data_IF_691455367195
#
_entry.id   IF_691455367195
#
_cell.length_a   1.000
_cell.length_b   1.000
_cell.length_c   1.000
_cell.angle_alpha   90.00
_cell.angle_beta   90.00
_cell.angle_gamma   90.00
#
_symmetry.space_group_name_H-M   'P 1'
#
loop_
_entity.id
_entity.type
_entity.pdbx_description
1 polymer ?
#
# COMPACT_ATOMS: atom_id res chain seq x y z
N UNK A 1 3.10 -23.99 -25.24
CA UNK A 1 3.86 -22.98 -25.35
C UNK A 1 3.01 -21.78 -25.60
N UNK A 2 2.00 -21.55 -26.20
CA UNK A 2 1.29 -20.75 -26.80
C UNK A 2 0.56 -20.01 -26.13
N UNK A 3 -0.44 -20.66 -25.12
CA UNK A 3 -1.33 -20.41 -24.46
C UNK A 3 -1.38 -19.10 -23.88
N UNK A 4 -0.13 -18.25 -23.21
CA UNK A 4 0.61 -17.34 -22.96
C UNK A 4 0.05 -16.30 -23.70
N UNK A 5 0.95 -16.05 -25.03
CA UNK A 5 0.53 -15.38 -25.78
C UNK A 5 -0.87 -14.94 -26.55
N UNK A 6 -1.12 -16.37 -26.88
CA UNK A 6 -2.47 -16.05 -26.99
C UNK A 6 -3.54 -15.37 -26.27
N UNK A 7 -3.48 -15.81 -24.84
CA UNK A 7 -4.10 -15.43 -23.66
C UNK A 7 -3.62 -13.64 -23.49
N UNK A 8 -2.58 -12.95 -23.64
CA UNK A 8 -2.32 -11.95 -23.88
C UNK A 8 -2.39 -10.95 -24.91
N UNK A 9 -2.82 -11.86 -26.17
CA UNK A 9 -3.67 -11.36 -27.84
C UNK A 9 -5.06 -10.55 -27.05
N UNK A 10 -5.78 -11.61 -26.68
CA UNK A 10 -7.05 -11.64 -26.45
C UNK A 10 -7.60 -10.37 -25.38
N UNK A 11 -6.87 -10.43 -24.29
CA UNK A 11 -6.32 -9.04 -23.25
C UNK A 11 -6.75 -7.89 -24.08
N UNK A 12 -5.47 -7.94 -25.06
CA UNK A 12 -4.87 -6.83 -25.48
C UNK A 12 -6.28 -6.62 -26.48
N UNK A 13 -6.76 -7.22 -27.15
CA UNK A 13 -8.04 -7.04 -27.81
C UNK A 13 -9.37 -6.72 -27.64
N UNK A 14 -9.28 -7.03 -26.31
CA UNK A 14 -10.57 -6.67 -25.27
C UNK A 14 -10.49 -5.32 -25.00
N UNK A 15 -9.21 -4.54 -24.66
CA UNK A 15 -9.18 -2.95 -24.58
C UNK A 15 -9.11 -2.30 -25.64
N UNK A 16 -8.85 -3.05 -26.46
CA UNK A 16 -8.82 -1.79 -27.45
C UNK A 16 -10.18 -1.67 -28.37
N UNK A 17 -11.39 -3.15 -27.51
CA UNK A 17 -12.80 -2.95 -28.34
C UNK A 17 -13.20 -1.72 -27.35
N UNK A 18 -12.94 -1.64 -26.27
CA UNK A 18 -13.74 -0.72 -25.16
C UNK A 18 -13.42 0.58 -26.14
N UNK A 19 -12.71 1.04 -27.05
CA UNK A 19 -12.04 2.26 -27.49
C UNK A 19 -12.83 2.22 -28.81
N UNK A 20 -13.49 1.27 -29.12
CA UNK A 20 -14.07 0.79 -30.70
C UNK A 20 -13.18 1.00 -32.09
N UNK A 21 -12.47 0.71 -32.03
CA UNK A 21 -11.07 0.72 -33.33
C UNK A 21 -11.04 -0.64 -33.75
N UNK A 22 -11.91 -1.54 -32.67
CA UNK A 22 -11.67 -3.36 -32.97
C UNK A 22 -12.71 -4.19 -32.47
N UNK A 23 -13.58 -5.24 -33.69
CA UNK A 23 -14.32 -6.03 -33.46
C UNK A 23 -13.75 -7.12 -32.37
N UNK A 24 -14.32 -7.69 -31.52
CA UNK A 24 -14.14 -8.97 -30.72
C UNK A 24 -14.66 -10.03 -31.53
N UNK A 25 -14.10 -11.15 -31.49
CA UNK A 25 -14.87 -12.67 -31.76
C UNK A 25 -15.90 -12.38 -30.87
N UNK A 26 -17.35 -13.03 -30.93
CA UNK A 26 -17.77 -13.10 -29.57
C UNK A 26 -17.30 -14.64 -28.83
N UNK A 27 -16.93 -13.58 -27.63
CA UNK A 27 -16.49 -14.91 -26.65
C UNK A 27 -17.73 -14.80 -25.40
N UNK A 28 -18.76 -14.61 -25.79
CA UNK A 28 -19.61 -14.92 -25.19
C UNK A 28 -19.88 -13.93 -23.92
N UNK A 29 -20.08 -14.09 -22.74
CA UNK A 29 -20.46 -12.78 -21.59
C UNK A 29 -18.94 -13.51 -20.40
N UNK A 30 -18.26 -13.91 -20.62
CA UNK A 30 -16.67 -13.62 -20.23
C UNK A 30 -16.30 -12.98 -19.80
N UNK A 31 -15.70 -12.57 -18.75
CA UNK A 31 -15.44 -11.20 -17.90
C UNK A 31 -13.72 -11.81 -17.32
N UNK A 32 -12.90 -10.97 -17.55
CA UNK A 32 -11.72 -10.72 -17.04
C UNK A 32 -11.61 -9.88 -15.89
N UNK A 33 -11.38 -10.60 -14.74
CA UNK A 33 -11.28 -9.65 -13.39
C UNK A 33 -9.58 -9.85 -12.99
N UNK A 34 -9.27 -8.60 -12.74
CA UNK A 34 -7.58 -8.94 -12.15
C UNK A 34 -7.43 -9.23 -10.59
N UNK A 35 -7.01 -9.81 -9.63
CA UNK A 35 -7.17 -9.95 -8.42
C UNK A 35 -5.87 -9.72 -7.80
N UNK A 36 -5.83 -9.62 -6.71
CA UNK A 36 -4.93 -9.08 -5.43
C UNK A 36 -4.06 -10.00 -5.02
N UNK A 37 -2.83 -10.43 -5.81
CA UNK A 37 -1.75 -11.52 -5.24
C UNK A 37 -0.91 -12.00 -3.80
N UNK A 38 -1.09 -10.11 -3.12
CA UNK A 38 -0.90 -10.43 -1.65
C UNK A 38 -2.04 -9.85 -1.15
N UNK A 39 -2.23 -9.65 0.66
CA UNK A 39 -3.01 -8.99 1.33
C UNK A 39 -2.22 -7.79 1.39
N UNK A 40 -2.74 -6.52 1.43
CA UNK A 40 -2.01 -5.62 2.22
C UNK A 40 -3.09 -4.25 3.24
N UNK A 41 -2.07 -4.08 4.36
CA UNK A 41 -2.48 -3.59 5.39
C UNK A 41 -1.61 -2.58 5.57
N UNK A 42 -2.06 -2.22 7.23
CA UNK A 42 -0.77 -1.57 8.01
C UNK A 42 -0.74 -2.33 9.60
N UNK A 43 0.35 -1.46 10.17
CA UNK A 43 0.43 -2.35 11.28
C UNK A 43 -0.48 -1.61 12.48
N UNK A 44 -0.62 -2.02 13.09
CA UNK A 44 -1.45 -1.23 14.46
C UNK A 44 -0.85 -2.04 16.10
N UNK A 45 -0.96 -0.75 16.53
CA UNK A 45 -0.56 -0.80 17.84
C UNK A 45 -1.99 -1.55 19.22
N UNK A 46 -1.60 -2.76 19.27
CA UNK A 46 -2.40 -3.57 20.11
C UNK A 46 -2.07 -3.63 21.63
N UNK A 47 -2.55 -2.65 22.43
CA UNK A 47 -2.13 -2.56 23.73
C UNK A 47 -2.83 -3.95 24.79
N UNK A 48 -3.42 -5.26 24.48
CA UNK A 48 -3.61 -6.27 24.95
C UNK A 48 -2.71 -6.84 25.64
N UNK A 49 -2.63 -7.72 26.73
CA UNK A 49 -1.24 -8.14 27.51
C UNK A 49 -1.06 -9.52 26.83
N UNK A 50 0.34 -9.20 26.65
CA UNK A 50 0.80 -10.41 25.72
C UNK A 50 1.47 -10.04 24.49
N UNK A 51 1.02 -9.12 23.60
CA UNK A 51 1.66 -8.97 22.55
C UNK A 51 2.87 -7.45 22.89
N UNK A 52 3.89 -7.25 21.69
CA UNK A 52 4.89 -6.60 21.76
C UNK A 52 3.82 -5.14 20.98
N UNK A 53 4.46 -4.19 21.36
CA UNK A 53 4.01 -2.69 20.39
C UNK A 53 4.05 -2.84 18.97
N UNK A 54 3.30 -2.65 18.32
CA UNK A 54 3.67 -3.06 16.38
C UNK A 54 3.58 -4.27 16.11
N UNK A 55 3.55 -5.49 17.04
CA UNK A 55 3.31 -6.86 16.16
C UNK A 55 1.97 -6.90 15.49
N UNK A 56 0.89 -6.28 15.71
CA UNK A 56 -0.61 -6.83 14.63
C UNK A 56 -0.34 -6.06 13.51
N UNK A 57 -0.39 -7.09 12.59
CA UNK A 57 -1.02 -6.76 11.34
C UNK A 57 -2.69 -6.59 11.23
N UNK A 58 -2.95 -5.60 10.71
CA UNK A 58 -4.17 -5.51 10.07
C UNK A 58 -4.15 -5.27 8.71
N UNK A 59 -5.13 -6.60 8.13
CA UNK A 59 -5.02 -6.48 6.82
C UNK A 59 -6.33 -5.56 5.97
N UNK A 60 -6.03 -4.95 5.15
CA UNK A 60 -7.55 -4.07 4.57
C UNK A 60 -7.73 -4.38 3.20
N UNK A 61 -6.81 -4.40 2.62
CA UNK A 61 -7.32 -5.00 1.09
C UNK A 61 -6.59 -6.65 1.34
N UNK A 62 -8.07 -7.93 1.48
CA UNK A 62 -6.63 -8.82 1.41
C UNK A 62 -6.68 -9.48 0.06
N UNK A 63 -5.54 -10.50 0.12
CA UNK A 63 -5.48 -11.19 -1.42
C UNK A 63 -6.81 -11.93 -1.80
N UNK A 64 -6.73 -12.20 -3.28
CA UNK A 64 -8.17 -12.34 -4.14
C UNK A 64 -8.87 -10.74 -4.55
N UNK A 65 -8.61 -10.27 -3.81
CA UNK A 65 -9.88 -9.01 -3.84
C UNK A 65 -9.74 -8.52 -5.38
N UNK A 66 -10.76 -8.60 -5.95
CA UNK A 66 -10.72 -7.83 -7.24
C UNK A 66 -9.90 -6.53 -7.30
N UNK A 67 -9.11 -6.48 -8.92
CA UNK A 67 -8.42 -5.16 -8.85
C UNK A 67 -9.31 -4.41 -9.68
N UNK A 68 -9.58 -3.00 -10.16
CA UNK A 68 -9.75 -2.71 -8.99
C UNK A 68 -10.45 -2.44 -7.55
N UNK A 69 -9.91 -1.68 -6.67
CA UNK A 69 -10.56 -1.67 -5.45
C UNK A 69 -9.84 -0.59 -4.65
N UNK A 70 -11.16 -0.42 -3.61
CA UNK A 70 -10.30 0.62 -2.44
C UNK A 70 -11.45 0.28 -1.61
N UNK A 71 -10.64 0.51 -0.20
CA UNK A 71 -11.29 0.20 1.61
C UNK A 71 -10.67 0.76 2.10
N UNK A 72 -11.10 1.41 3.34
CA UNK A 72 -11.18 2.41 4.41
C UNK A 72 -11.29 1.86 4.93
N UNK A 73 -10.51 1.80 6.40
CA UNK A 73 -10.40 1.12 7.87
C UNK A 73 -10.40 2.42 8.71
N UNK A 74 -11.18 2.49 9.64
CA UNK A 74 -11.47 3.51 10.76
C UNK A 74 -10.20 3.08 11.99
N UNK A 75 -9.25 3.54 12.42
CA UNK A 75 -8.30 3.67 13.11
C UNK A 75 -8.76 4.58 14.93
N UNK A 76 -7.65 4.44 15.44
CA UNK A 76 -7.71 5.33 16.53
C UNK A 76 -6.57 5.81 17.44
N UNK A 77 -6.60 6.79 17.79
CA UNK A 77 -5.11 7.05 18.63
C UNK A 77 -5.02 6.43 19.93
N UNK A 78 -3.88 5.89 20.31
CA UNK A 78 -3.51 4.79 21.48
C UNK A 78 -3.46 5.86 22.71
N UNK A 79 -3.09 6.77 22.27
CA UNK A 79 -2.60 7.54 23.37
C UNK A 79 -2.96 9.38 23.69
N UNK A 80 -2.91 9.95 24.87
CA UNK A 80 -3.20 10.99 25.22
C UNK A 80 -2.13 11.69 24.86
N UNK A 81 -2.35 12.95 23.93
CA UNK A 81 -1.17 13.84 23.71
C UNK A 81 -0.12 13.31 22.78
N UNK A 82 -0.86 12.08 21.49
CA UNK A 82 -0.38 11.74 20.36
C UNK A 82 0.28 12.48 19.73
N UNK A 83 1.16 12.80 19.44
CA UNK A 83 1.95 14.05 18.23
C UNK A 83 2.11 13.51 16.90
N UNK A 84 2.30 12.56 16.40
CA UNK A 84 1.82 11.69 15.34
C UNK A 84 1.55 10.25 15.19
N UNK A 85 1.07 9.74 13.92
CA UNK A 85 0.71 8.56 13.05
C UNK A 85 1.37 8.13 12.51
N UNK A 86 2.17 6.97 13.01
CA UNK A 86 2.78 5.84 11.47
C UNK A 86 1.89 4.97 10.65
N UNK A 87 2.04 5.58 9.69
CA UNK A 87 1.31 4.54 9.16
C UNK A 87 1.93 3.87 7.87
N UNK A 88 2.10 2.75 8.15
CA UNK A 88 3.06 1.27 7.54
C UNK A 88 2.49 0.91 6.59
N UNK A 89 2.48 1.36 5.25
CA UNK A 89 1.64 0.21 4.20
C UNK A 89 2.59 -1.17 4.00
N UNK A 90 1.88 -2.23 4.20
CA UNK A 90 2.75 -3.65 4.88
C UNK A 90 2.01 -4.58 3.54
N UNK A 91 3.12 -5.62 3.26
CA UNK A 91 2.24 -6.51 2.40
C UNK A 91 2.71 -7.69 2.76
N UNK A 92 1.69 -8.69 2.94
CA UNK A 92 2.29 -9.89 3.22
C UNK A 92 0.50 -10.54 3.43
N UNK A 93 0.73 -12.19 4.05
CA UNK A 93 0.14 -12.75 4.37
C UNK A 93 0.43 -13.79 5.74
N UNK A 94 1.09 -13.27 6.45
CA UNK A 94 1.28 -13.95 7.59
C UNK A 94 1.34 -13.21 8.98
N UNK A 95 0.58 -13.84 9.86
CA UNK A 95 0.33 -13.14 11.05
C UNK A 95 2.01 -12.57 11.92
N UNK A 96 3.13 -13.23 11.54
CA UNK A 96 4.28 -12.62 12.31
C UNK A 96 4.79 -11.45 11.39
N UNK A 97 5.01 -10.08 11.72
CA UNK A 97 5.53 -9.02 10.84
C UNK A 97 6.96 -9.14 10.62
N UNK A 98 7.80 -10.36 10.58
CA UNK A 98 8.69 -11.02 10.41
C UNK A 98 8.86 -11.15 9.12
N UNK A 99 7.79 -11.86 8.72
CA UNK A 99 7.41 -12.66 7.01
C UNK A 99 6.56 -11.23 6.16
N UNK A 100 6.56 -10.30 7.10
CA UNK A 100 5.79 -9.49 6.12
C UNK A 100 6.71 -7.83 5.71
N UNK A 101 6.43 -7.65 4.42
CA UNK A 101 7.52 -6.43 3.56
C UNK A 101 6.53 -5.28 3.50
N UNK A 102 7.51 -4.21 4.38
CA UNK A 102 7.08 -2.87 4.77
C UNK A 102 7.38 -2.11 3.43
N UNK A 103 6.42 -1.70 2.59
CA UNK A 103 6.47 -1.10 1.35
C UNK A 103 6.99 0.16 1.57
N UNK A 104 6.35 0.72 2.31
CA UNK A 104 6.61 2.43 3.02
C UNK A 104 5.73 2.75 4.15
N UNK A 105 6.65 3.69 4.93
CA UNK A 105 6.38 4.02 5.91
C UNK A 105 6.11 5.34 6.08
N UNK A 106 4.86 5.80 6.78
CA UNK A 106 4.65 7.76 6.52
C UNK A 106 4.05 7.71 7.87
N UNK A 107 4.97 9.17 8.25
CA UNK A 107 4.29 9.69 9.75
C UNK A 107 3.92 10.92 9.53
N UNK A 108 2.13 11.01 9.83
CA UNK A 108 1.01 12.07 9.88
C UNK A 108 1.71 12.86 10.86
N UNK A 109 2.16 13.80 11.21
CA UNK A 109 1.76 14.58 12.34
C UNK A 109 0.39 14.81 12.80
N UNK A 110 0.15 15.43 14.18
CA UNK A 110 -0.94 15.44 14.69
C UNK A 110 -0.98 16.58 14.94
N UNK A 111 -2.51 17.48 15.62
CA UNK A 111 -2.05 18.44 16.56
C UNK A 111 -1.62 18.61 17.87
N UNK A 112 -0.91 19.15 18.29
CA UNK A 112 -0.36 19.32 19.56
C UNK A 112 -1.43 18.94 20.63
N UNK A 113 -1.38 18.11 21.60
CA UNK A 113 -2.51 17.59 22.66
C UNK A 113 -3.69 16.13 22.18
N UNK A 114 -3.04 16.10 20.93
CA UNK A 114 -4.46 14.77 20.88
C UNK A 114 -4.87 14.11 22.05
N UNK A 115 -6.55 13.81 22.09
CA UNK A 115 -6.33 12.86 23.24
C UNK A 115 -6.58 11.32 22.32
N UNK A 116 -6.02 11.05 23.26
CA UNK A 116 -7.08 8.84 23.10
C UNK A 116 -8.32 8.68 22.32
N UNK A 117 -8.27 7.93 21.64
CA UNK A 117 -9.60 7.41 21.17
C UNK A 117 -9.55 8.26 19.78
N UNK A 118 -9.10 8.81 19.35
CA UNK A 118 -9.41 9.92 18.07
C UNK A 118 -9.67 9.08 16.79
N UNK A 119 -10.28 9.37 15.81
CA UNK A 119 -10.71 8.17 14.55
C UNK A 119 -9.63 9.23 13.75
N UNK A 120 -8.75 8.19 13.33
CA UNK A 120 -8.28 8.26 11.97
C UNK A 120 -8.47 6.89 10.51
N UNK A 121 -9.42 7.18 9.53
CA UNK A 121 -9.54 6.85 8.40
C UNK A 121 -8.17 6.34 7.47
N UNK A 122 -7.78 5.29 7.33
CA UNK A 122 -6.79 5.02 6.63
C UNK A 122 -7.44 4.12 5.47
N UNK A 123 -6.99 4.83 4.06
CA UNK A 123 -7.63 4.03 2.94
C UNK A 123 -6.74 3.33 1.73
N UNK A 124 -6.75 2.60 1.28
CA UNK A 124 -6.15 2.11 0.52
C UNK A 124 -6.73 1.80 -0.81
N UNK A 125 -6.19 2.08 -2.10
CA UNK A 125 -7.08 2.32 -3.28
C UNK A 125 -5.62 1.06 -4.30
N UNK A 126 -6.17 0.17 -4.63
CA UNK A 126 -5.34 -0.41 -5.93
C UNK A 126 -6.11 -0.46 -6.85
N UNK A 127 -4.98 0.03 -7.64
CA UNK A 127 -5.52 0.65 -9.24
C UNK A 127 -5.57 -0.37 -10.21
N UNK A 128 -5.68 0.18 -11.32
CA UNK A 128 -5.29 -1.22 -12.32
C UNK A 128 -4.13 -1.46 -13.17
N UNK A 129 -3.04 -0.57 -12.29
CA UNK A 129 -1.88 -0.87 -12.72
C UNK A 129 -0.91 -1.47 -11.76
N UNK A 130 -1.63 -2.21 -11.10
CA UNK A 130 -1.26 -2.74 -9.61
C UNK A 130 -0.04 -2.03 -8.99
N UNK A 131 -0.50 -1.02 -8.83
CA UNK A 131 -0.37 0.36 -7.98
C UNK A 131 -0.99 0.64 -6.19
N UNK A 132 -0.34 0.68 -5.23
CA UNK A 132 -1.24 0.45 -3.91
C UNK A 132 -1.09 2.30 -3.45
N UNK A 133 -1.78 3.14 -3.49
CA UNK A 133 -2.41 4.27 -3.23
C UNK A 133 -3.08 4.11 -1.47
N UNK A 134 -1.89 4.66 -0.89
CA UNK A 134 -2.80 4.99 0.62
C UNK A 134 -3.33 6.43 0.80
N UNK A 135 -4.03 6.86 1.82
CA UNK A 135 -4.17 7.90 2.01
C UNK A 135 -4.72 7.97 3.46
N UNK A 136 -4.60 8.93 4.17
CA UNK A 136 -4.81 8.98 5.66
C UNK A 136 -5.43 10.14 5.96
N UNK A 137 -6.58 10.07 7.06
CA UNK A 137 -7.62 11.18 6.99
C UNK A 137 -7.47 11.37 8.41
N UNK A 138 -7.33 12.38 9.64
CA UNK A 138 -7.35 12.75 10.28
C UNK A 138 -9.11 13.47 10.67
N UNK A 139 -10.08 12.63 10.88
CA UNK A 139 -11.32 12.89 10.97
C UNK A 139 -11.75 14.31 11.61
N UNK A 140 -11.20 14.74 12.75
CA UNK A 140 -11.36 15.68 13.45
C UNK A 140 -10.92 17.06 13.01
N UNK A 141 -9.54 16.86 12.50
CA UNK A 141 -8.61 17.75 12.50
C UNK A 141 -8.92 18.07 10.78
N UNK A 142 -9.23 17.35 9.59
CA UNK A 142 -9.34 17.29 8.96
C UNK A 142 -8.25 17.31 7.67
N UNK A 143 -7.05 16.71 8.63
CA UNK A 143 -6.10 16.51 8.27
C UNK A 143 -5.44 15.50 7.10
N UNK A 144 -5.30 15.28 5.98
CA UNK A 144 -5.46 14.76 5.14
C UNK A 144 -3.95 14.28 4.34
N UNK A 145 -3.22 13.01 4.09
CA UNK A 145 -2.36 12.81 3.67
C UNK A 145 -2.24 11.54 2.97
N UNK A 146 -1.30 11.81 1.39
CA UNK A 146 -2.25 10.98 0.50
C UNK A 146 -0.85 10.31 0.04
N UNK A 147 -0.40 9.33 -0.15
CA UNK A 147 1.59 8.74 -0.56
C UNK A 147 1.16 7.78 -1.67
N UNK A 148 1.60 7.41 -2.50
CA UNK A 148 2.29 6.04 -3.36
C UNK A 148 2.66 5.03 -2.64
N UNK A 149 2.45 3.58 -2.69
CA UNK A 149 2.92 2.89 -2.67
C UNK A 149 4.05 2.24 -3.25
N UNK A 150 4.83 1.66 -3.43
CA UNK A 150 5.83 1.20 -4.38
C UNK A 150 4.86 -0.03 -5.48
N UNK A 151 5.07 -0.92 -6.32
CA UNK A 151 4.31 -1.30 -7.50
C UNK A 151 4.48 -3.09 -7.16
N UNK A 152 3.54 -3.31 -6.98
CA UNK A 152 3.37 -4.89 -6.65
C UNK A 152 3.67 -5.81 -7.29
N UNK A 153 3.64 -5.96 -8.55
CA UNK A 153 4.04 -6.73 -9.76
C UNK A 153 5.41 -6.85 -9.38
N UNK A 154 5.74 -8.11 -9.29
CA UNK A 154 6.96 -8.63 -9.47
C UNK A 154 7.82 -7.72 -10.41
N UNK A 155 8.77 -7.20 -9.38
CA UNK A 155 9.90 -6.35 -10.44
C UNK A 155 10.74 -5.85 -9.15
N UNK A 156 11.68 -6.08 -8.93
CA UNK A 156 13.26 -5.48 -8.55
C UNK A 156 12.92 -4.93 -6.89
N UNK A 157 13.23 -5.16 -5.73
CA UNK A 157 13.73 -4.85 -4.96
C UNK A 157 15.16 -3.78 -5.57
N UNK A 158 14.86 -3.28 -5.81
CA UNK A 158 15.63 -1.52 -6.10
C UNK A 158 15.76 -1.58 -4.55
N UNK A 159 16.34 -2.16 -3.65
CA UNK A 159 16.71 -1.60 -2.30
C UNK A 159 17.64 0.07 -3.29
N UNK A 160 16.45 1.16 -2.59
CA UNK A 160 16.71 2.40 -2.17
C UNK A 160 17.78 2.73 -1.30
N UNK A 161 19.18 2.76 -1.79
CA UNK A 161 20.32 2.53 -1.00
C UNK A 161 20.03 3.38 -0.05
N UNK A 162 20.10 4.17 0.63
CA UNK A 162 20.32 5.63 1.43
C UNK A 162 20.84 6.22 0.61
N UNK A 163 20.73 7.09 0.11
CA UNK A 163 21.95 8.44 -0.31
C UNK A 163 22.30 9.20 0.59
N UNK A 164 23.62 8.58 1.45
CA UNK A 164 24.55 9.09 2.60
C UNK A 164 25.23 9.83 1.63
N UNK A 165 24.51 11.42 2.02
CA UNK A 165 25.58 12.58 0.93
C UNK A 165 25.95 13.68 2.48
N UNK A 166 26.93 13.32 3.31
CA UNK A 166 27.76 13.81 4.02
C UNK A 166 28.38 14.68 3.52
N UNK A 167 28.05 16.26 3.17
CA UNK A 167 28.93 17.58 2.41
C UNK A 167 29.92 17.76 3.27
N UNK A 168 31.08 16.69 3.94
CA UNK A 168 32.34 17.22 4.82
C UNK A 168 33.07 16.05 5.24
N UNK A 169 33.89 15.52 4.52
CA UNK A 169 35.03 15.17 4.83
C UNK A 169 35.58 15.15 3.30
N UNK A 170 36.66 16.20 3.12
CA UNK A 170 38.21 15.93 2.07
C UNK A 170 38.77 17.33 1.95
N UNK A 171 38.75 17.46 3.15
CA UNK A 171 40.03 19.10 3.42
C UNK A 171 41.18 18.04 3.67
N UNK A 172 42.40 18.37 3.74
CA UNK A 172 43.66 17.66 4.24
C UNK A 172 43.84 15.72 3.56
N UNK A 173 44.59 16.29 2.56
CA UNK A 173 46.11 15.98 2.22
C UNK A 173 47.16 16.24 1.13
N UNK A 174 47.64 17.06 1.58
CA UNK A 174 48.62 18.03 0.72
C UNK A 174 49.33 16.55 -0.24
N UNK A 175 49.80 16.99 -1.57
CA UNK A 175 51.10 16.18 -1.92
C UNK A 175 52.10 17.28 -2.26
#
# INVERSE_FOLDING_TARGET
DEAVALGAAIYAASELAKTGEVALPDFGNATFTDVASHSHGTFVIDDSPGYRRNDKYSIIIPKDSPIPCKKTESFYTAHDNQTAVDVSVVQGDDDNPEFLTTLVNHEMPLPSDRPAGKEIQITFEYDKNNMVHCSVLDVESGNRQSFPSCSTAGGDTETKVPINIDPKVFDDLEF
#
